data_IF_744347294541
#
_entry.id   IF_744347294541
#
_cell.length_a   1.000
_cell.length_b   1.000
_cell.length_c   1.000
_cell.angle_alpha   90.00
_cell.angle_beta   90.00
_cell.angle_gamma   90.00
#
_symmetry.space_group_name_H-M   'P 1'
#
loop_
_entity.id
_entity.type
_entity.pdbx_description
1 polymer ?
#
# COMPACT_ATOMS: atom_id res chain seq x y z
N UNK A 1 2.63 72.94 -25.07
CA UNK A 1 1.69 71.69 -25.43
C UNK A 1 0.90 71.08 -24.32
N UNK A 2 -0.02 71.05 -24.09
CA UNK A 2 -1.30 70.07 -23.62
C UNK A 2 -0.32 68.65 -23.93
N UNK A 3 -0.51 67.27 -23.17
CA UNK A 3 -1.61 66.86 -22.96
C UNK A 3 -1.59 66.05 -21.53
N UNK A 4 -3.08 66.33 -20.77
CA UNK A 4 -3.50 65.51 -19.44
C UNK A 4 -4.37 64.29 -19.33
N UNK A 5 -4.28 64.11 -18.05
CA UNK A 5 -5.25 62.68 -17.72
C UNK A 5 -5.13 61.74 -18.32
N UNK A 6 -5.30 60.06 -16.98
CA UNK A 6 -6.26 60.17 -16.14
C UNK A 6 -6.02 59.00 -15.63
N UNK A 7 -6.46 58.53 -14.27
CA UNK A 7 -6.38 57.19 -13.58
C UNK A 7 -7.75 56.89 -13.39
N UNK A 8 -8.21 55.64 -13.39
CA UNK A 8 -8.83 54.95 -12.29
C UNK A 8 -8.15 53.40 -11.94
N UNK A 9 -7.80 53.25 -10.76
CA UNK A 9 -7.70 51.67 -10.45
C UNK A 9 -8.87 50.38 -10.07
N UNK A 10 -9.68 49.53 -9.25
CA UNK A 10 -8.40 49.33 -8.22
C UNK A 10 -8.71 47.41 -7.75
N UNK A 11 -7.96 46.78 -7.58
CA UNK A 11 -8.44 45.85 -6.56
C UNK A 11 -6.75 44.83 -6.02
N UNK A 12 -5.86 45.37 -5.16
CA UNK A 12 -4.87 44.84 -4.67
C UNK A 12 -5.78 44.35 -3.16
N UNK A 13 -5.82 42.93 -2.78
CA UNK A 13 -6.04 42.65 -1.42
C UNK A 13 -4.91 42.81 -0.77
N UNK A 14 -4.88 43.27 0.07
CA UNK A 14 -3.59 43.79 1.65
C UNK A 14 -4.00 42.50 2.58
N UNK A 15 -3.25 41.70 2.69
CA UNK A 15 -3.34 40.98 3.75
C UNK A 15 -2.83 41.39 5.04
N UNK A 16 -3.53 41.43 6.21
CA UNK A 16 -3.47 42.57 7.37
C UNK A 16 -3.22 41.17 8.37
N UNK A 17 -1.77 41.39 9.02
CA UNK A 17 -1.77 40.69 9.55
C UNK A 17 -1.82 41.13 12.07
N UNK A 18 -2.50 40.62 12.36
CA UNK A 18 -2.21 41.56 13.93
C UNK A 18 -0.90 41.27 14.36
N UNK A 19 -0.31 42.06 14.73
CA UNK A 19 1.00 42.38 15.74
C UNK A 19 0.09 42.61 17.24
N UNK A 20 0.06 41.83 18.26
CA UNK A 20 -0.18 42.34 19.77
C UNK A 20 1.08 42.03 20.44
N UNK A 21 1.66 42.68 21.13
CA UNK A 21 2.55 42.88 21.97
C UNK A 21 2.59 43.58 22.96
N UNK A 22 2.17 43.30 24.07
CA UNK A 22 2.13 43.90 25.69
C UNK A 22 1.59 42.74 27.07
N UNK A 23 2.65 42.78 28.15
CA UNK A 23 3.34 43.46 28.87
C UNK A 23 4.01 42.83 30.07
N UNK A 24 4.66 42.36 30.61
CA UNK A 24 5.68 41.54 31.59
C UNK A 24 4.87 42.06 32.96
N UNK A 25 5.82 41.15 33.74
CA UNK A 25 5.86 40.35 35.26
C UNK A 25 4.93 41.06 35.90
N UNK A 26 4.97 40.44 37.26
CA UNK A 26 6.06 39.26 37.78
C UNK A 26 5.51 38.27 39.00
N UNK A 27 5.98 36.77 39.07
CA UNK A 27 6.03 36.97 40.72
C UNK A 27 4.70 36.47 41.22
N UNK A 28 4.73 34.97 41.69
CA UNK A 28 4.41 34.01 43.35
C UNK A 28 4.06 32.89 42.98
N UNK A 29 4.78 32.08 43.64
CA UNK A 29 4.82 30.65 43.79
C UNK A 29 3.84 29.71 45.37
N UNK A 30 3.32 28.74 44.87
CA UNK A 30 2.80 27.90 45.59
C UNK A 30 2.09 26.61 45.10
N UNK A 31 1.50 25.67 45.63
CA UNK A 31 2.61 24.62 46.37
C UNK A 31 2.28 23.25 46.37
N UNK A 32 3.67 22.28 46.99
CA UNK A 32 3.18 21.09 47.08
C UNK A 32 2.11 20.62 47.65
N UNK A 33 1.75 19.30 47.34
CA UNK A 33 0.96 18.51 47.95
C UNK A 33 -0.16 17.84 47.55
N UNK A 34 -0.28 16.59 46.46
CA UNK A 34 -1.52 15.95 46.59
C UNK A 34 -0.87 14.24 46.69
N UNK A 35 -1.42 14.14 47.61
CA UNK A 35 -1.85 12.71 48.02
C UNK A 35 -2.09 11.57 47.42
N UNK A 36 -1.96 10.29 46.74
CA UNK A 36 -2.71 9.34 46.39
C UNK A 36 -3.92 8.99 47.47
N UNK A 37 -4.96 9.10 46.74
CA UNK A 37 -6.01 8.30 47.58
C UNK A 37 -5.72 6.59 47.82
N UNK A 38 -5.77 5.99 49.24
CA UNK A 38 -5.64 4.73 48.95
C UNK A 38 -6.91 4.05 49.22
N UNK A 39 -7.36 3.14 48.00
CA UNK A 39 -8.47 2.46 47.70
C UNK A 39 -7.87 1.40 48.70
N UNK A 40 -8.22 1.09 50.05
CA UNK A 40 -8.65 -0.11 50.55
C UNK A 40 -10.14 -0.90 50.12
N UNK A 41 -9.83 -1.77 48.97
CA UNK A 41 -11.19 -3.07 49.04
C UNK A 41 -10.98 -3.92 50.35
N UNK A 42 -12.30 -4.26 51.09
CA UNK A 42 -12.70 -4.59 52.21
C UNK A 42 -12.94 -6.14 51.35
N UNK A 43 -12.51 -7.25 51.33
CA UNK A 43 -12.65 -8.74 51.02
C UNK A 43 -13.32 -9.54 52.17
N UNK A 44 -14.54 -9.04 52.54
CA UNK A 44 -15.52 -10.09 53.61
C UNK A 44 -16.92 -9.55 52.89
N UNK A 45 -17.02 -10.58 51.72
CA UNK A 45 -18.58 -11.17 51.64
C UNK A 45 -18.71 -11.11 50.01
N UNK A 46 -18.92 -12.54 49.48
CA UNK A 46 -19.06 -12.62 48.25
C UNK A 46 -19.36 -14.42 48.44
N UNK A 47 -20.49 -14.70 48.58
CA UNK A 47 -21.18 -16.14 49.39
C UNK A 47 -21.05 -16.88 47.20
N UNK A 48 -20.17 -17.59 47.55
CA UNK A 48 -20.50 -18.79 46.02
C UNK A 48 -21.14 -19.35 46.11
N UNK A 49 -22.26 -19.65 45.81
CA UNK A 49 -22.48 -20.95 44.89
C UNK A 49 -21.97 -21.91 44.13
N UNK A 50 -21.40 -23.03 44.59
CA UNK A 50 -20.49 -24.16 44.27
C UNK A 50 -21.82 -24.68 43.14
N UNK A 51 -21.27 -24.69 41.72
CA UNK A 51 -21.81 -25.49 40.79
C UNK A 51 -22.13 -24.42 39.58
N UNK A 52 -21.00 -24.88 38.50
CA UNK A 52 -20.53 -24.65 37.46
C UNK A 52 -19.62 -24.92 36.70
N UNK A 53 -18.45 -25.81 36.93
CA UNK A 53 -17.24 -25.70 37.05
C UNK A 53 -16.65 -26.81 35.22
N UNK A 54 -17.56 -27.71 34.95
CA UNK A 54 -17.58 -28.94 33.76
C UNK A 54 -17.98 -28.74 32.48
N UNK A 55 -18.27 -27.62 32.28
CA UNK A 55 -18.75 -27.37 30.76
C UNK A 55 -18.86 -26.36 30.12
N UNK A 56 -17.66 -25.34 30.71
CA UNK A 56 -17.26 -24.64 29.95
C UNK A 56 -15.58 -24.75 29.50
N UNK A 57 -14.94 -25.74 29.56
CA UNK A 57 -13.57 -26.69 29.35
C UNK A 57 -13.93 -27.53 28.09
N UNK A 58 -15.24 -27.74 27.46
CA UNK A 58 -15.17 -28.46 26.46
C UNK A 58 -15.94 -27.99 24.92
N UNK A 59 -16.46 -26.71 25.59
CA UNK A 59 -16.91 -25.72 24.60
C UNK A 59 -15.88 -25.01 23.39
N UNK A 60 -14.40 -24.92 23.61
CA UNK A 60 -13.27 -24.37 22.81
C UNK A 60 -12.41 -25.30 22.10
N UNK A 61 -12.46 -26.97 22.29
CA UNK A 61 -11.69 -27.47 21.50
C UNK A 61 -12.77 -28.05 20.05
N UNK A 62 -13.57 -27.73 20.57
CA UNK A 62 -14.52 -28.34 19.05
C UNK A 62 -15.21 -27.28 18.24
N UNK A 63 -14.17 -25.79 18.31
CA UNK A 63 -14.63 -25.05 16.97
C UNK A 63 -13.14 -25.02 16.34
N UNK A 64 -11.89 -25.81 16.30
CA UNK A 64 -10.76 -26.03 15.08
C UNK A 64 -11.00 -27.32 15.06
N UNK A 65 -11.86 -28.15 14.96
CA UNK A 65 -12.37 -29.16 14.32
C UNK A 65 -12.99 -29.28 12.72
N UNK A 66 -13.41 -27.79 12.33
CA UNK A 66 -14.39 -28.18 11.10
C UNK A 66 -13.99 -27.26 10.48
N UNK A 67 -12.66 -27.14 9.45
CA UNK A 67 -12.66 -26.33 8.12
C UNK A 67 -11.24 -27.31 7.85
N UNK A 68 -12.37 -28.32 7.05
CA UNK A 68 -11.72 -29.10 5.89
C UNK A 68 -12.31 -29.02 5.03
N UNK A 69 -11.77 -29.13 3.65
CA UNK A 69 -12.34 -29.06 2.42
C UNK A 69 -12.63 -27.81 1.22
N UNK A 70 -12.26 -26.75 1.46
CA UNK A 70 -11.75 -25.82 0.73
C UNK A 70 -10.84 -24.94 0.34
N UNK A 71 -9.45 -25.72 -0.44
CA UNK A 71 -8.16 -25.06 -0.54
C UNK A 71 -7.12 -25.43 -0.81
N UNK A 72 -7.13 -26.88 -1.67
CA UNK A 72 -6.47 -27.68 -2.13
C UNK A 72 -6.52 -28.04 -3.82
N UNK A 73 -6.38 -27.00 -4.36
CA UNK A 73 -6.68 -26.86 -6.02
C UNK A 73 -5.58 -25.50 -6.53
N UNK A 74 -4.27 -25.77 -6.08
CA UNK A 74 -3.46 -24.95 -6.89
C UNK A 74 -2.85 -25.90 -7.85
N UNK A 75 -2.95 -26.72 -8.91
CA UNK A 75 -2.17 -27.00 -9.51
C UNK A 75 -1.01 -26.86 -9.84
N UNK A 76 0.43 -27.53 -8.95
CA UNK A 76 1.78 -27.83 -9.43
C UNK A 76 1.54 -27.96 -11.09
N UNK A 77 1.91 -27.04 -11.87
CA UNK A 77 2.08 -27.73 -13.24
C UNK A 77 4.04 -27.95 -13.39
N UNK A 78 4.29 -28.86 -14.43
CA UNK A 78 5.48 -29.04 -14.20
C UNK A 78 6.02 -28.21 -15.48
N UNK A 79 7.12 -27.49 -14.93
CA UNK A 79 7.93 -26.63 -16.53
C UNK A 79 7.99 -27.38 -17.33
N UNK A 80 7.92 -26.93 -18.70
CA UNK A 80 8.32 -27.35 -20.19
C UNK A 80 9.69 -26.76 -20.26
N UNK A 81 10.02 -28.35 -20.36
CA UNK A 81 11.97 -28.34 -20.77
C UNK A 81 11.66 -27.70 -22.29
N UNK A 82 12.80 -27.28 -22.62
CA UNK A 82 13.12 -26.10 -23.56
C UNK A 82 13.68 -27.36 -24.69
N UNK A 83 13.05 -27.61 -26.13
CA UNK A 83 13.78 -27.92 -27.30
C UNK A 83 13.44 -26.77 -28.35
N UNK A 84 14.46 -26.97 -28.92
CA UNK A 84 14.26 -25.98 -30.34
C UNK A 84 13.52 -26.74 -31.35
N UNK A 85 12.81 -25.82 -32.33
CA UNK A 85 13.47 -25.61 -33.93
C UNK A 85 12.16 -25.44 -35.10
N UNK A 86 12.50 -23.85 -35.78
CA UNK A 86 11.96 -23.69 -36.86
C UNK A 86 10.96 -24.33 -37.36
N UNK A 87 10.20 -23.44 -37.77
CA UNK A 87 9.77 -22.95 -39.33
C UNK A 87 8.16 -21.91 -39.72
N UNK A 88 8.82 -21.27 -40.31
CA UNK A 88 7.50 -20.47 -41.33
C UNK A 88 6.40 -19.79 -41.24
N UNK A 89 6.73 -18.49 -41.48
CA UNK A 89 5.90 -17.08 -41.90
C UNK A 89 4.30 -17.21 -42.51
N UNK A 90 3.45 -16.68 -42.05
CA UNK A 90 2.45 -16.30 -42.96
C UNK A 90 1.07 -15.24 -41.84
N UNK A 91 1.13 -14.29 -42.54
CA UNK A 91 1.01 -12.84 -41.70
C UNK A 91 -0.43 -12.98 -41.80
N UNK A 92 -1.49 -12.79 -40.93
CA UNK A 92 -2.97 -11.72 -41.29
C UNK A 92 -3.00 -11.11 -39.71
N UNK A 93 -3.24 -9.77 -39.57
CA UNK A 93 -3.98 -9.05 -38.52
C UNK A 93 -3.88 -8.87 -37.30
N UNK A 94 -2.79 -8.95 -36.80
CA UNK A 94 -2.22 -8.73 -35.33
C UNK A 94 -1.50 -7.80 -34.93
N UNK A 95 -1.84 -6.66 -35.16
CA UNK A 95 -1.02 -5.26 -34.69
C UNK A 95 -1.39 -4.46 -33.58
N UNK A 96 -2.35 -4.58 -33.02
CA UNK A 96 -2.97 -3.85 -31.95
C UNK A 96 -2.85 -4.65 -30.57
N UNK A 97 -2.77 -5.85 -30.37
CA UNK A 97 -2.40 -6.28 -28.86
C UNK A 97 -0.89 -6.31 -28.36
N UNK A 98 -0.12 -5.78 -28.73
CA UNK A 98 1.19 -5.88 -28.05
C UNK A 98 1.71 -4.38 -28.18
N UNK A 99 0.96 -3.34 -27.76
CA UNK A 99 1.42 -2.01 -26.56
C UNK A 99 0.75 -2.08 -25.32
N UNK A 100 0.24 -2.96 -24.63
CA UNK A 100 0.03 -2.83 -23.78
C UNK A 100 1.08 -3.77 -22.68
N UNK A 101 1.63 -3.29 -22.00
CA UNK A 101 2.61 -3.89 -20.90
C UNK A 101 2.05 -5.30 -20.37
N UNK A 102 2.38 -6.08 -20.59
CA UNK A 102 1.16 -7.46 -19.67
C UNK A 102 1.41 -7.09 -18.30
N UNK A 103 0.44 -7.87 -17.69
CA UNK A 103 0.53 -7.62 -16.01
C UNK A 103 1.68 -8.47 -15.35
N UNK A 104 2.64 -8.03 -14.77
CA UNK A 104 3.57 -8.47 -14.29
C UNK A 104 3.39 -10.18 -13.78
N UNK A 105 4.73 -10.69 -14.23
CA UNK A 105 4.45 -12.34 -13.67
C UNK A 105 4.84 -12.02 -12.26
N UNK A 106 3.33 -12.88 -12.21
CA UNK A 106 3.45 -13.34 -10.38
C UNK A 106 4.41 -13.57 -9.93
N UNK A 107 5.62 -13.84 -8.94
CA UNK A 107 6.63 -14.57 -8.48
C UNK A 107 5.89 -15.84 -7.63
N UNK A 108 6.51 -16.82 -7.46
CA UNK A 108 5.96 -18.13 -6.85
C UNK A 108 6.97 -17.31 -5.74
N UNK A 109 5.41 -17.54 -4.46
CA UNK A 109 5.59 -16.71 -3.31
C UNK A 109 5.73 -18.13 -2.23
N UNK A 110 7.20 -17.66 -1.86
CA UNK A 110 7.65 -18.85 -0.58
C UNK A 110 8.49 -17.68 0.06
N UNK A 111 8.24 -18.53 1.64
CA UNK A 111 8.65 -17.58 2.71
C UNK A 111 10.40 -17.21 2.27
N UNK A 112 11.26 -17.67 1.85
CA UNK A 112 12.68 -17.43 1.04
C UNK A 112 12.43 -15.70 0.73
N UNK A 113 11.21 -15.97 -0.79
CA UNK A 113 11.01 -14.43 -1.20
C UNK A 113 10.89 -13.79 0.07
N UNK A 114 10.35 -13.65 0.73
CA UNK A 114 9.54 -12.48 1.64
C UNK A 114 11.27 -12.34 2.33
N UNK A 115 12.05 -13.03 3.14
CA UNK A 115 13.06 -12.96 3.65
C UNK A 115 14.42 -12.54 2.79
N UNK A 116 14.20 -12.01 1.60
CA UNK A 116 15.40 -11.76 0.61
C UNK A 116 14.52 -10.00 0.59
N UNK A 117 14.80 -9.48 0.97
CA UNK A 117 14.45 -7.75 0.76
C UNK A 117 14.85 -7.22 -0.17
N UNK A 118 15.62 -7.69 -1.38
CA UNK A 118 16.27 -6.90 -2.10
C UNK A 118 15.31 -7.92 -3.76
N UNK A 119 14.95 -8.71 -3.14
CA UNK A 119 14.07 -9.73 -4.21
C UNK A 119 12.44 -8.87 -4.36
N UNK A 120 12.33 -9.27 -2.99
CA UNK A 120 10.27 -8.18 -2.54
C UNK A 120 10.78 -6.80 -3.22
N UNK A 121 11.55 -5.77 -2.46
CA UNK A 121 11.80 -4.60 -3.40
C UNK A 121 12.27 -4.61 -4.82
N UNK A 122 12.47 -5.40 -5.01
CA UNK A 122 12.57 -5.13 -6.79
C UNK A 122 11.23 -5.54 -7.57
N UNK A 123 10.66 -6.96 -7.27
CA UNK A 123 9.50 -7.59 -7.51
C UNK A 123 8.19 -5.69 -7.67
N UNK A 124 8.25 -4.93 -6.53
CA UNK A 124 7.58 -3.90 -6.48
C UNK A 124 7.42 -3.09 -7.16
N UNK A 125 9.20 -2.33 -7.40
CA UNK A 125 9.79 -1.43 -7.88
C UNK A 125 9.55 -1.48 -9.56
N UNK A 126 9.64 -2.56 -9.90
CA UNK A 126 9.37 -3.13 -11.52
C UNK A 126 7.77 -3.08 -11.59
N UNK A 127 7.28 -3.82 -10.87
CA UNK A 127 5.69 -3.78 -10.80
C UNK A 127 5.06 -2.91 -10.91
N UNK A 128 5.53 -1.36 -10.03
CA UNK A 128 5.10 -0.45 -10.03
C UNK A 128 5.86 0.71 -11.52
N UNK A 129 7.23 0.63 -11.79
CA UNK A 129 7.60 0.51 -13.28
C UNK A 129 7.08 0.46 -14.20
N UNK A 130 6.32 -0.47 -14.23
CA UNK A 130 5.71 -0.87 -15.90
C UNK A 130 4.31 -0.19 -15.97
N UNK A 131 3.49 0.26 -14.99
CA UNK A 131 2.45 0.32 -14.76
C UNK A 131 1.94 1.84 -14.50
N UNK A 132 2.45 2.02 -13.18
CA UNK A 132 1.99 3.01 -12.17
C UNK A 132 3.14 4.43 -12.86
N UNK A 133 4.58 4.73 -12.45
CA UNK A 133 5.14 5.75 -13.24
C UNK A 133 5.51 5.65 -14.63
N UNK A 134 4.76 4.92 -15.38
CA UNK A 134 4.55 5.46 -16.98
C UNK A 134 3.01 5.48 -17.32
N UNK A 135 2.45 5.65 -15.81
CA UNK A 135 0.40 5.66 -16.14
C UNK A 135 0.23 6.83 -17.11
N UNK A 136 0.78 7.93 -17.38
CA UNK A 136 1.01 8.65 -18.18
C UNK A 136 1.09 8.33 -19.82
N UNK A 137 1.87 7.33 -19.71
CA UNK A 137 2.46 7.00 -21.24
C UNK A 137 1.11 6.18 -21.46
N UNK A 138 1.14 4.88 -20.79
CA UNK A 138 0.25 4.31 -20.79
C UNK A 138 -0.98 4.71 -21.28
N UNK A 139 -1.76 5.26 -20.80
CA UNK A 139 -3.24 6.19 -20.76
C UNK A 139 -3.26 7.07 -22.20
N UNK A 140 -1.79 7.53 -22.64
CA UNK A 140 -1.86 8.30 -23.77
C UNK A 140 -1.73 7.79 -24.92
N UNK A 141 -1.34 5.93 -24.94
CA UNK A 141 -1.30 4.89 -25.91
C UNK A 141 -2.40 4.77 -26.11
N UNK A 142 -3.21 5.11 -25.41
CA UNK A 142 -5.55 4.91 -25.20
C UNK A 142 -5.88 5.17 -26.13
N UNK A 143 -5.20 6.67 -26.30
CA UNK A 143 -5.84 7.74 -27.35
C UNK A 143 -5.45 7.10 -28.60
N UNK A 144 -6.52 6.97 -29.49
CA UNK A 144 -5.97 6.27 -30.70
C UNK A 144 -6.83 7.49 -31.33
N UNK A 145 -5.92 8.77 -32.30
CA UNK A 145 -6.26 9.83 -33.06
C UNK A 145 -6.39 8.99 -34.52
N UNK A 146 -6.36 7.64 -34.73
CA UNK A 146 -6.76 7.25 -36.33
C UNK A 146 -7.81 6.61 -36.14
N UNK A 147 -8.67 6.58 -35.25
CA UNK A 147 -10.44 6.22 -34.83
C UNK A 147 -10.84 7.33 -35.42
N UNK A 148 -10.57 8.29 -35.35
CA UNK A 148 -11.25 9.37 -36.14
C UNK A 148 -11.60 9.93 -36.93
N UNK A 149 -10.51 9.17 -38.26
CA UNK A 149 -10.41 9.14 -39.32
C UNK A 149 -9.45 10.69 -39.95
N UNK A 150 -8.88 10.78 -41.12
CA UNK A 150 -8.71 11.98 -41.27
C UNK A 150 -9.53 12.96 -42.33
N UNK A 151 -10.43 13.70 -41.88
CA UNK A 151 -11.27 14.40 -42.83
C UNK A 151 -10.71 15.68 -43.08
N UNK A 152 -10.68 15.59 -44.58
CA UNK A 152 -10.06 16.55 -45.34
C UNK A 152 -10.25 18.04 -45.35
N UNK A 153 -11.75 18.14 -45.22
CA UNK A 153 -12.56 19.09 -44.68
C UNK A 153 -12.68 20.14 -43.75
N UNK A 154 -11.61 19.46 -42.12
CA UNK A 154 -11.53 19.88 -41.26
C UNK A 154 -10.06 20.89 -40.93
N UNK A 155 -9.51 20.58 -42.23
CA UNK A 155 -8.81 21.86 -42.24
C UNK A 155 -8.26 22.99 -42.33
N UNK A 156 -9.90 23.57 -43.24
CA UNK A 156 -10.38 24.74 -43.46
C UNK A 156 -11.09 25.55 -42.10
N UNK A 157 -11.71 25.06 -40.67
CA UNK A 157 -12.47 25.70 -39.72
C UNK A 157 -11.77 25.51 -38.66
N UNK A 158 -11.03 26.43 -38.11
CA UNK A 158 -10.23 26.56 -36.54
C UNK A 158 -11.36 25.95 -35.77
N UNK A 159 -11.78 25.01 -35.49
CA UNK A 159 -12.86 24.45 -34.50
C UNK A 159 -12.33 24.82 -33.27
N UNK A 160 -12.50 25.24 -32.12
CA UNK A 160 -11.80 25.30 -30.75
C UNK A 160 -12.27 23.54 -30.55
N UNK A 161 -11.24 22.21 -30.36
CA UNK A 161 -11.51 21.42 -30.72
C UNK A 161 -11.92 20.85 -28.97
N UNK A 162 -13.26 19.88 -28.86
CA UNK A 162 -13.23 19.34 -27.70
C UNK A 162 -12.38 18.74 -27.08
N UNK A 163 -12.31 18.88 -25.70
CA UNK A 163 -10.89 18.27 -24.89
C UNK A 163 -9.64 17.72 -25.68
N UNK A 164 -8.63 18.06 -26.27
CA UNK A 164 -8.06 16.90 -26.42
C UNK A 164 -7.31 15.94 -25.70
N UNK A 165 -7.97 15.07 -25.80
CA UNK A 165 -7.37 13.29 -25.09
C UNK A 165 -8.63 13.28 -24.04
N UNK A 166 -9.40 12.93 -24.48
CA UNK A 166 -10.50 12.01 -23.42
C UNK A 166 -10.13 10.65 -24.27
N UNK A 167 -10.20 10.04 -23.34
CA UNK A 167 -9.66 8.27 -23.58
C UNK A 167 -11.40 7.63 -24.09
N UNK A 168 -11.37 6.50 -25.09
CA UNK A 168 -13.08 6.60 -25.13
C UNK A 168 -13.03 5.16 -24.43
N UNK A 169 -14.44 5.19 -23.37
CA UNK A 169 -14.62 4.54 -22.39
C UNK A 169 -14.92 3.05 -22.53
N UNK A 170 -14.89 2.31 -23.06
CA UNK A 170 -14.71 0.57 -22.89
C UNK A 170 -13.01 0.71 -23.20
N UNK A 171 -12.38 1.47 -24.00
CA UNK A 171 -10.95 1.45 -23.88
C UNK A 171 -10.04 1.65 -22.27
N UNK A 172 -10.65 2.45 -21.95
CA UNK A 172 -10.14 2.95 -20.16
C UNK A 172 -10.91 1.76 -19.09
N UNK A 173 -11.82 1.38 -19.65
CA UNK A 173 -12.71 -0.04 -18.71
C UNK A 173 -11.91 -0.89 -18.75
N UNK A 174 -11.35 -1.48 -20.12
CA UNK A 174 -10.13 -2.43 -20.44
C UNK A 174 -9.33 -2.05 -19.82
N UNK A 175 -8.45 -1.12 -20.16
CA UNK A 175 -7.41 -0.90 -19.46
C UNK A 175 -7.15 -1.33 -17.84
N UNK A 176 -8.23 -0.65 -17.29
CA UNK A 176 -8.76 -0.72 -15.88
C UNK A 176 -8.51 -2.25 -15.38
N UNK A 177 -9.64 -3.02 -15.75
CA UNK A 177 -9.64 -4.23 -15.52
C UNK A 177 -8.61 -5.56 -16.16
N UNK A 178 -7.58 -5.23 -17.07
CA UNK A 178 -6.79 -5.91 -17.95
C UNK A 178 -5.99 -5.89 -17.06
N UNK A 179 -5.26 -4.30 -16.91
CA UNK A 179 -3.65 -4.14 -16.91
C UNK A 179 -3.78 -3.73 -15.21
N UNK A 180 -4.18 -2.48 -14.81
CA UNK A 180 -4.65 -1.54 -13.70
C UNK A 180 -4.52 -2.13 -12.60
N UNK A 181 -6.03 -3.11 -12.82
CA UNK A 181 -6.53 -3.61 -11.19
C UNK A 181 -6.05 -4.98 -10.89
N UNK A 182 -5.30 -5.79 -11.93
CA UNK A 182 -4.79 -7.17 -11.76
C UNK A 182 -2.80 -6.79 -11.51
N UNK A 183 -2.39 -5.74 -11.78
CA UNK A 183 -1.19 -5.58 -11.33
C UNK A 183 -1.19 -5.01 -10.04
N UNK A 184 -2.24 -4.03 -9.24
CA UNK A 184 -2.49 -3.88 -8.25
C UNK A 184 -2.80 -4.77 -7.19
N UNK A 185 -3.28 -5.91 -7.92
CA UNK A 185 -3.95 -6.93 -6.89
C UNK A 185 -2.57 -8.01 -6.77
N UNK A 186 -2.18 -8.21 -7.91
CA UNK A 186 -0.75 -9.24 -7.45
C UNK A 186 0.31 -8.47 -6.47
N UNK A 187 0.73 -7.21 -6.76
CA UNK A 187 1.35 -6.87 -5.37
C UNK A 187 0.87 -6.86 -3.80
N UNK A 188 -0.54 -6.37 -4.00
CA UNK A 188 -1.39 -6.77 -3.21
C UNK A 188 -1.24 -7.74 -2.25
N UNK A 189 -0.95 -9.46 -3.19
CA UNK A 189 -1.43 -10.46 -2.38
C UNK A 189 0.31 -10.63 -2.34
N UNK A 190 1.69 -9.93 -2.43
CA UNK A 190 2.46 -10.58 -2.02
C UNK A 190 2.84 -9.57 -1.21
N UNK A 191 2.30 -8.65 -0.94
CA UNK A 191 2.61 -7.89 0.77
C UNK A 191 1.51 -8.36 1.68
N UNK A 192 0.58 -9.05 1.30
CA UNK A 192 -0.40 -9.95 2.21
C UNK A 192 0.18 -11.24 2.70
N UNK A 193 0.68 -11.55 1.74
CA UNK A 193 1.61 -13.24 1.76
C UNK A 193 2.56 -12.84 2.58
N UNK A 194 3.73 -11.69 2.01
CA UNK A 194 4.55 -11.63 3.32
C UNK A 194 4.78 -11.07 4.52
N UNK A 195 3.05 -10.64 4.71
CA UNK A 195 3.03 -9.65 6.32
C UNK A 195 2.22 -11.15 6.81
N UNK A 196 2.22 -12.22 6.74
CA UNK A 196 1.60 -13.24 7.27
C UNK A 196 2.68 -13.98 7.63
N UNK A 197 3.72 -14.08 6.73
CA UNK A 197 4.98 -14.92 6.94
C UNK A 197 5.91 -14.02 8.25
N UNK A 198 6.05 -12.98 8.30
CA UNK A 198 6.28 -11.96 8.73
C UNK A 198 6.13 -11.83 10.61
N UNK A 199 4.71 -12.50 10.62
CA UNK A 199 3.43 -12.64 11.55
C UNK A 199 4.49 -14.48 12.18
N UNK A 200 4.77 -15.34 11.32
CA UNK A 200 5.01 -16.57 11.85
C UNK A 200 5.96 -16.45 12.54
N UNK A 201 6.33 -17.81 13.50
CA UNK A 201 7.38 -18.08 13.78
C UNK A 201 8.71 -18.66 12.89
N UNK A 202 9.78 -17.91 12.88
CA UNK A 202 11.10 -18.51 11.76
C UNK A 202 12.11 -19.21 12.62
N UNK A 203 11.74 -20.49 12.70
CA UNK A 203 13.04 -21.50 12.71
C UNK A 203 13.95 -21.08 12.42
N UNK A 204 14.04 -21.07 11.08
CA UNK A 204 15.38 -20.92 10.08
C UNK A 204 16.15 -19.49 10.75
N UNK A 205 16.01 -18.49 11.27
CA UNK A 205 16.67 -17.09 11.78
C UNK A 205 18.30 -17.81 12.09
N UNK A 206 18.80 -17.48 11.14
CA UNK A 206 20.18 -18.26 11.45
C UNK A 206 20.99 -17.30 12.57
N UNK A 207 20.30 -15.54 13.38
CA UNK A 207 20.74 -15.02 14.08
C UNK A 207 20.07 -15.62 15.20
N UNK A 208 19.15 -16.52 15.44
CA UNK A 208 18.39 -17.05 16.78
C UNK A 208 19.44 -17.14 18.02
N UNK A 209 20.39 -17.91 17.87
CA UNK A 209 21.82 -18.17 18.55
C UNK A 209 22.36 -16.99 18.99
N UNK A 210 22.81 -16.12 17.95
CA UNK A 210 23.77 -14.93 18.65
C UNK A 210 22.94 -14.25 19.68
N UNK A 211 21.80 -13.73 18.92
CA UNK A 211 21.03 -12.60 19.86
C UNK A 211 20.64 -13.37 20.78
N UNK A 212 20.65 -14.62 20.90
CA UNK A 212 19.85 -15.36 22.84
C UNK A 212 21.43 -14.80 23.73
N UNK A 213 22.90 -15.28 22.83
CA UNK A 213 24.34 -15.13 23.48
C UNK A 213 24.65 -13.56 23.83
N UNK A 214 23.81 -12.86 23.22
CA UNK A 214 24.12 -11.40 23.38
C UNK A 214 22.97 -10.66 24.57
N UNK A 215 22.16 -11.08 24.69
CA UNK A 215 20.74 -10.92 25.46
C UNK A 215 21.55 -11.41 26.80
N UNK A 216 22.34 -12.84 26.81
CA UNK A 216 22.70 -13.19 27.88
C UNK A 216 23.92 -12.25 28.51
N UNK A 217 25.08 -12.06 27.57
CA UNK A 217 26.02 -11.43 28.20
C UNK A 217 25.44 -9.89 28.51
N UNK A 218 24.33 -9.53 28.16
CA UNK A 218 23.72 -8.13 28.46
C UNK A 218 23.43 -8.22 30.19
N UNK A 219 22.53 -9.55 29.96
CA UNK A 219 22.20 -9.54 31.48
C UNK A 219 23.39 -9.28 32.64
N UNK A 220 24.32 -9.87 32.27
CA UNK A 220 25.41 -10.21 32.98
C UNK A 220 26.43 -8.57 33.16
N UNK A 221 25.85 -7.70 32.20
CA UNK A 221 26.65 -6.73 32.41
C UNK A 221 26.35 -5.60 33.47
N UNK A 222 27.47 -5.64 34.29
CA UNK A 222 27.12 -3.99 35.32
C UNK A 222 27.62 -3.20 34.67
N UNK A 223 26.69 -2.06 34.66
CA UNK A 223 27.15 -0.71 34.21
C UNK A 223 26.90 0.36 34.95
N UNK A 224 27.81 1.14 35.47
CA UNK A 224 27.75 2.48 36.23
C UNK A 224 27.53 3.63 35.77
N UNK A 225 25.75 3.81 35.86
CA UNK A 225 25.06 4.79 35.25
C UNK A 225 25.97 6.42 35.38
N UNK A 226 26.69 6.73 36.63
CA UNK A 226 27.52 7.67 37.12
C UNK A 226 28.33 8.11 36.29
N UNK A 227 29.24 7.26 35.56
CA UNK A 227 30.30 7.08 34.78
C UNK A 227 30.30 7.92 33.18
N UNK A 228 28.92 7.03 33.07
CA UNK A 228 28.54 7.38 31.32
C UNK A 228 26.88 7.26 31.40
N UNK A 229 26.04 8.29 31.49
CA UNK A 229 24.61 8.17 31.06
C UNK A 229 24.06 7.22 30.37
N UNK A 230 24.52 6.97 29.62
CA UNK A 230 24.67 6.34 28.05
C UNK A 230 25.01 5.03 28.22
N UNK A 231 25.51 4.56 28.88
CA UNK A 231 26.32 3.28 28.66
C UNK A 231 25.32 2.17 29.21
N UNK A 232 24.01 2.31 29.21
CA UNK A 232 23.22 1.78 30.23
C UNK A 232 22.30 0.81 28.94
N UNK A 233 22.12 1.88 27.64
CA UNK A 233 21.55 1.00 26.41
C UNK A 233 21.99 0.03 25.99
N UNK A 234 20.88 -0.97 25.65
CA UNK A 234 20.91 -2.00 24.92
C UNK A 234 20.11 -1.94 24.37
N UNK A 235 20.77 -2.27 22.73
CA UNK A 235 19.46 -2.56 22.00
C UNK A 235 20.01 -4.10 21.10
N UNK A 236 18.87 -5.01 21.44
CA UNK A 236 18.48 -6.14 20.73
C UNK A 236 19.07 -6.48 19.54
N UNK A 237 19.23 -7.36 18.91
CA UNK A 237 19.68 -7.63 17.53
C UNK A 237 18.03 -8.13 17.48
N UNK A 238 17.12 -7.46 16.27
CA UNK A 238 15.82 -7.43 15.78
C UNK A 238 15.70 -8.87 15.10
N UNK A 239 15.15 -9.80 15.42
CA UNK A 239 14.63 -10.99 14.66
C UNK A 239 14.48 -10.70 12.59
N UNK A 240 14.95 -11.78 12.54
CA UNK A 240 14.60 -11.55 10.53
C UNK A 240 13.28 -10.88 10.38
N UNK A 241 11.78 -11.86 11.18
CA UNK A 241 10.71 -11.32 10.67
C UNK A 241 9.99 -10.09 11.28
N UNK A 242 10.73 -9.39 12.13
CA UNK A 242 10.48 -8.18 13.07
C UNK A 242 11.34 -7.11 11.83
N UNK A 243 12.48 -7.34 11.19
CA UNK A 243 13.09 -6.64 10.18
C UNK A 243 11.93 -6.49 8.91
N UNK A 244 11.63 -7.63 8.48
CA UNK A 244 10.43 -8.00 7.62
C UNK A 244 9.11 -6.94 7.78
N UNK A 245 8.69 -7.37 9.22
CA UNK A 245 7.61 -6.26 9.45
C UNK A 245 7.81 -4.88 9.33
N UNK A 246 8.77 -4.21 9.59
CA UNK A 246 9.18 -3.02 9.49
C UNK A 246 9.04 -2.35 8.23
N UNK A 247 10.03 -3.11 7.37
CA UNK A 247 10.20 -3.27 5.53
C UNK A 247 8.21 -3.33 4.99
N UNK A 248 7.72 -4.38 5.23
CA UNK A 248 6.19 -4.59 4.90
C UNK A 248 5.90 -3.22 5.52
N UNK A 249 5.70 -2.34 6.18
CA UNK A 249 5.07 -1.23 6.71
C UNK A 249 5.00 -0.01 5.90
N UNK A 250 6.51 -0.46 5.45
CA UNK A 250 7.09 0.77 4.84
C UNK A 250 6.13 0.90 3.38
N UNK A 251 6.74 -0.35 2.53
CA UNK A 251 5.95 -0.71 1.44
C UNK A 251 4.50 -0.67 1.33
N UNK A 252 3.78 -0.71 1.73
CA UNK A 252 2.32 -0.55 2.26
C UNK A 252 1.92 1.01 2.30
N UNK A 253 2.81 1.75 2.96
CA UNK A 253 2.70 2.96 3.46
C UNK A 253 3.02 3.60 1.35
N UNK A 254 3.84 3.49 0.98
CA UNK A 254 4.47 3.62 -0.29
C UNK A 254 3.30 3.85 -1.22
N UNK A 255 2.80 2.35 -1.06
CA UNK A 255 1.97 1.19 -2.19
C UNK A 255 0.31 1.94 -2.26
N UNK A 256 0.24 2.27 -0.87
CA UNK A 256 -0.76 3.31 -0.31
C UNK A 256 -0.73 4.96 -1.49
N UNK A 257 0.56 5.51 -1.74
CA UNK A 257 0.49 6.60 -2.27
C UNK A 257 0.85 6.95 -3.62
N UNK A 258 1.36 5.42 -4.14
CA UNK A 258 1.39 4.96 -5.91
C UNK A 258 -0.08 5.21 -6.59
N UNK A 259 -1.06 3.88 -5.42
CA UNK A 259 -2.16 4.34 -6.02
C UNK A 259 -3.35 5.54 -6.42
N UNK A 260 -3.05 5.84 -5.25
CA UNK A 260 -3.32 7.34 -4.71
C UNK A 260 -3.11 8.12 -6.18
N UNK A 261 -1.87 8.14 -6.28
CA UNK A 261 -1.40 9.36 -7.27
C UNK A 261 -2.08 8.75 -8.76
N UNK A 262 -1.85 7.16 -9.16
CA UNK A 262 -2.01 6.62 -10.33
C UNK A 262 -3.68 6.79 -10.58
N UNK A 263 -4.78 6.77 -9.51
CA UNK A 263 -5.71 6.53 -9.78
C UNK A 263 -5.98 8.09 -9.81
N UNK A 264 -5.24 9.25 -9.11
CA UNK A 264 -5.76 10.71 -9.58
C UNK A 264 -5.56 11.08 -11.40
N UNK A 265 -4.99 10.27 -11.63
CA UNK A 265 -4.06 10.72 -13.17
C UNK A 265 -5.14 9.62 -14.04
N UNK A 266 -5.54 8.64 -13.77
CA UNK A 266 -6.77 7.23 -14.55
C UNK A 266 -8.72 8.23 -14.27
N UNK A 267 -8.39 8.99 -13.04
CA UNK A 267 -9.75 9.53 -13.26
C UNK A 267 -9.94 10.93 -13.93
N UNK A 268 -8.47 11.86 -14.28
CA UNK A 268 -8.76 12.85 -14.83
C UNK A 268 -9.10 12.43 -16.23
N UNK A 269 -7.95 11.16 -16.62
CA UNK A 269 -8.34 10.85 -18.42
C UNK A 269 -9.42 9.98 -18.43
N UNK A 270 -9.71 8.98 -17.98
CA UNK A 270 -11.03 8.33 -18.02
C UNK A 270 -12.30 8.84 -17.75
N UNK A 271 -12.29 9.95 -17.71
CA UNK A 271 -13.58 10.54 -17.11
C UNK A 271 -14.65 9.64 -16.47
N UNK A 272 -14.33 9.54 -14.92
CA UNK A 272 -15.16 8.98 -14.10
C UNK A 272 -16.09 9.35 -13.76
N UNK A 273 -17.01 8.97 -13.55
CA UNK A 273 -18.11 10.16 -13.17
C UNK A 273 -18.25 9.40 -11.74
N UNK A 274 -17.20 9.25 -11.09
CA UNK A 274 -17.65 9.12 -9.44
C UNK A 274 -16.42 8.98 -8.78
N UNK A 275 -16.21 10.33 -7.45
CA UNK A 275 -15.18 10.34 -6.83
C UNK A 275 -14.74 9.37 -5.78
N UNK A 276 -14.97 7.85 -6.39
CA UNK A 276 -14.08 6.73 -5.46
C UNK A 276 -12.93 6.81 -5.46
N UNK A 277 -12.44 6.56 -4.18
CA UNK A 277 -10.77 5.96 -3.86
C UNK A 277 -10.44 5.06 -4.37
N UNK A 278 -9.17 5.02 -4.86
CA UNK A 278 -8.13 4.25 -5.10
C UNK A 278 -8.58 2.37 -5.04
N UNK A 279 -8.75 2.30 -3.38
CA UNK A 279 -9.00 1.09 -3.03
C UNK A 279 -10.23 0.81 -2.90
N UNK A 280 -11.20 2.01 -3.06
CA UNK A 280 -12.88 1.03 -3.45
C UNK A 280 -12.94 0.61 -4.58
N UNK A 281 -12.43 1.79 -5.87
CA UNK A 281 -12.57 1.06 -7.15
C UNK A 281 -11.65 -0.26 -7.10
N UNK A 282 -10.57 -0.71 -6.60
CA UNK A 282 -10.06 -2.39 -6.79
C UNK A 282 -10.74 -3.13 -5.90
N UNK A 283 -11.51 -2.86 -4.47
CA UNK A 283 -12.32 -3.79 -4.14
C UNK A 283 -13.70 -4.26 -4.70
N UNK A 284 -14.17 -2.76 -5.28
CA UNK A 284 -15.38 -3.20 -6.40
C UNK A 284 -15.51 -3.78 -7.50
N UNK A 285 -13.73 -3.97 -8.52
CA UNK A 285 -13.60 -4.77 -9.16
C UNK A 285 -12.72 -6.38 -8.51
N UNK A 286 -13.14 -6.12 -7.44
CA UNK A 286 -12.93 -7.86 -6.78
C UNK A 286 -13.95 -8.44 -7.16
N UNK A 287 -15.05 -7.80 -6.43
CA UNK A 287 -16.05 -7.94 -6.34
C UNK A 287 -17.13 -8.66 -7.55
N UNK A 288 -16.55 -8.29 -8.81
CA UNK A 288 -17.03 -7.77 -10.29
C UNK A 288 -17.01 -9.01 -10.36
N UNK A 289 -15.46 -9.27 -10.26
CA UNK A 289 -14.91 -10.86 -10.62
C UNK A 289 -15.45 -11.45 -9.98
N UNK A 290 -15.04 -12.02 -8.87
CA UNK A 290 -15.83 -12.88 -8.07
C UNK A 290 -17.93 -13.67 -7.90
N UNK A 291 -18.24 -12.35 -8.57
CA UNK A 291 -19.38 -12.42 -9.42
C UNK A 291 -19.20 -13.24 -10.85
N UNK A 292 -18.69 -12.72 -11.59
CA UNK A 292 -18.56 -13.23 -12.81
C UNK A 292 -17.61 -15.23 -12.86
N UNK A 293 -16.99 -15.27 -11.55
CA UNK A 293 -16.38 -16.61 -11.85
C UNK A 293 -17.19 -17.52 -11.02
N UNK A 294 -18.63 -17.13 -10.58
CA UNK A 294 -19.79 -18.17 -10.30
C UNK A 294 -20.53 -18.55 -11.24
#
# INVERSE_FOLDING_TARGET
MHITLDVPGPHRSVIKLPQRFERLAPSEPLPLSIEPPSFRIDITRIHWPIGIEILAYISWKSLFLSVTLAGLLWTRQPAPESTDATHVTRGSGRASRDIMTAPSNTPTLTPQFCFTPVALRDFLRISRGSIDDSIAQNLNALITPAKSGFDATSTSVRIARRSPGQIEPHSCQAFKDEVLFPSWQARSDVLTYCAYVATSPDPDDPEILLRAAETERNRERVVDERLDPYSGRYFPREPRTEKLALLLRQERSVERIVRSQTWSLVQKKCENSGSQDAEEALNQWRLRRERQGR
#
